data_IF_118706114132
#
_entry.id   IF_118706114132
#
_cell.length_a   1.000
_cell.length_b   1.000
_cell.length_c   1.000
_cell.angle_alpha   90.00
_cell.angle_beta   90.00
_cell.angle_gamma   90.00
#
_symmetry.space_group_name_H-M   'P 1'
#
loop_
_entity.id
_entity.type
_entity.pdbx_description
1 polymer ?
#
# COMPACT_ATOMS: atom_id res chain seq x y z
N UNK A 1 -4.83 7.57 20.42
CA UNK A 1 -4.80 6.47 20.07
C UNK A 1 -3.39 5.54 19.36
N UNK A 2 -3.23 4.48 19.96
CA UNK A 2 -2.03 3.74 19.81
C UNK A 2 -2.36 3.53 17.86
N UNK A 3 -0.78 3.47 17.48
CA UNK A 3 -0.53 2.94 16.29
C UNK A 3 0.84 2.46 16.39
N UNK A 4 0.28 0.97 15.16
CA UNK A 4 1.85 0.50 14.90
C UNK A 4 2.26 0.58 13.55
N UNK A 5 2.86 -0.21 12.67
CA UNK A 5 3.44 -0.47 11.24
C UNK A 5 3.90 -1.72 11.42
N UNK A 6 3.77 -2.16 10.43
CA UNK A 6 4.80 -3.56 9.91
C UNK A 6 4.83 -3.33 8.78
N UNK A 7 6.39 -2.73 8.79
CA UNK A 7 7.17 -2.66 7.97
C UNK A 7 8.02 -4.29 6.87
N UNK A 8 8.70 -3.79 5.49
CA UNK A 8 9.20 -4.90 4.91
C UNK A 8 8.54 -6.31 5.05
N UNK A 9 7.22 -6.73 5.06
CA UNK A 9 6.59 -7.57 4.95
C UNK A 9 6.35 -8.18 3.54
N UNK A 10 6.91 -9.42 3.25
CA UNK A 10 6.58 -10.17 2.02
C UNK A 10 5.24 -10.51 1.87
N UNK A 11 5.22 -11.36 0.66
CA UNK A 11 3.71 -11.31 0.44
C UNK A 11 2.96 -12.82 1.04
N UNK A 12 4.20 -13.72 1.52
CA UNK A 12 4.16 -14.84 1.81
C UNK A 12 3.36 -14.60 3.48
N UNK A 13 4.43 -14.06 4.13
CA UNK A 13 4.32 -13.04 5.11
C UNK A 13 2.91 -12.81 5.78
N UNK A 14 2.63 -11.61 4.89
CA UNK A 14 0.85 -11.14 4.97
C UNK A 14 -0.25 -11.82 4.43
N UNK A 15 0.13 -13.28 3.50
CA UNK A 15 -0.71 -14.09 3.67
C UNK A 15 -0.93 -14.98 5.10
N UNK A 16 -0.36 -15.13 5.91
CA UNK A 16 -0.63 -15.65 7.31
C UNK A 16 -0.69 -14.69 8.47
N UNK A 17 -0.85 -13.46 7.92
CA UNK A 17 -1.52 -11.86 9.09
C UNK A 17 -2.73 -12.52 9.08
N UNK A 18 -3.40 -12.29 10.63
CA UNK A 18 -4.89 -11.75 10.53
C UNK A 18 -5.09 -10.71 11.63
N UNK A 19 -5.98 -9.84 10.55
CA UNK A 19 -6.39 -8.11 11.42
C UNK A 19 -7.52 -7.86 10.76
N UNK A 20 -8.35 -7.04 11.91
CA UNK A 20 -9.83 -6.50 11.13
C UNK A 20 -9.18 -5.45 10.09
N UNK A 21 -9.53 -5.45 9.01
CA UNK A 21 -9.44 -4.12 7.85
C UNK A 21 -9.85 -3.10 8.55
N UNK A 22 -10.38 -3.17 8.87
CA UNK A 22 -11.13 -1.97 9.63
C UNK A 22 -10.20 -0.85 10.58
N UNK A 23 -9.15 -1.48 10.59
CA UNK A 23 -8.20 -0.91 11.82
C UNK A 23 -7.01 -0.68 10.92
N UNK A 24 -6.92 -0.67 9.42
CA UNK A 24 -6.13 -0.17 8.79
C UNK A 24 -5.88 1.13 8.44
N UNK A 25 -5.30 1.89 8.75
CA UNK A 25 -4.93 3.32 8.34
C UNK A 25 -3.92 3.66 7.04
N UNK A 26 -3.24 2.75 6.68
CA UNK A 26 -2.31 2.88 5.46
C UNK A 26 -2.27 1.22 5.59
N UNK A 27 -1.55 1.27 3.89
CA UNK A 27 -0.91 0.59 3.30
C UNK A 27 -0.15 0.90 2.47
N UNK A 28 1.00 0.53 1.97
CA UNK A 28 2.04 0.49 0.99
C UNK A 28 2.13 -0.61 0.27
N UNK A 29 2.57 -0.98 -1.07
CA UNK A 29 2.93 -2.06 -1.84
C UNK A 29 4.55 -1.36 -2.76
N UNK A 30 5.54 -1.03 -2.31
CA UNK A 30 6.40 -0.28 -2.27
C UNK A 30 7.11 -1.39 -3.73
N UNK A 31 7.75 -0.90 -4.77
CA UNK A 31 7.61 -1.64 -6.27
C UNK A 31 9.42 -1.25 -6.21
N UNK A 32 10.68 -1.92 -6.09
CA UNK A 32 11.81 -1.00 -6.30
C UNK A 32 12.00 -2.24 -7.80
N UNK A 33 13.02 -1.63 -8.86
CA UNK A 33 13.07 -2.15 -9.82
C UNK A 33 14.73 -3.18 -9.67
N UNK A 34 15.68 -1.69 -9.80
CA UNK A 34 17.41 -2.08 -8.89
C UNK A 34 17.48 -0.94 -8.28
N UNK A 35 19.07 -0.88 -8.13
CA UNK A 35 19.61 -0.08 -7.28
C UNK A 35 19.67 1.19 -7.72
N UNK A 36 19.33 1.36 -8.70
CA UNK A 36 19.38 2.87 -9.59
C UNK A 36 18.78 3.92 -8.93
N UNK A 37 17.37 3.93 -8.12
CA UNK A 37 16.50 4.21 -7.52
C UNK A 37 15.66 4.57 -8.30
N UNK A 38 15.07 3.67 -9.16
CA UNK A 38 13.75 3.60 -10.16
C UNK A 38 12.73 2.82 -9.51
N UNK A 39 12.00 3.32 -8.57
CA UNK A 39 10.58 2.39 -8.09
C UNK A 39 9.19 3.31 -8.57
N UNK A 40 8.24 2.18 -7.81
CA UNK A 40 6.75 2.97 -8.00
C UNK A 40 6.35 2.36 -6.42
N UNK A 41 5.26 2.81 -6.23
CA UNK A 41 4.44 2.62 -4.50
C UNK A 41 3.18 2.68 -5.12
N UNK A 42 2.38 1.37 -4.97
CA UNK A 42 0.66 1.82 -4.93
C UNK A 42 0.54 2.22 -3.32
N UNK A 43 -0.30 2.70 -2.83
CA UNK A 43 -0.80 2.93 -1.04
C UNK A 43 -1.68 3.21 -1.22
N UNK A 44 -2.92 3.32 0.01
CA UNK A 44 -4.14 3.99 -0.08
C UNK A 44 -3.74 4.87 1.56
N UNK A 45 -4.79 5.63 1.88
CA UNK A 45 -4.54 6.19 3.31
C UNK A 45 -6.36 5.91 3.43
N UNK A 46 -6.71 5.14 4.32
CA UNK A 46 -8.54 5.44 5.02
C UNK A 46 -9.15 6.15 4.84
N UNK A 47 -8.20 7.68 5.44
CA UNK A 47 -8.79 8.69 5.43
C UNK A 47 -8.51 9.58 4.20
N UNK A 48 -8.00 8.76 3.13
CA UNK A 48 -7.68 10.25 2.06
C UNK A 48 -6.72 10.46 1.68
N UNK A 49 -5.87 10.90 0.65
CA UNK A 49 -4.91 10.60 0.34
C UNK A 49 -4.76 12.35 -0.15
N UNK A 50 -4.01 13.40 0.56
CA UNK A 50 -4.15 14.68 0.25
C UNK A 50 -3.32 15.20 -1.07
N UNK A 51 -4.92 16.01 -1.95
CA UNK A 51 -4.87 16.64 -2.48
C UNK A 51 -4.80 18.22 -2.30
N UNK A 52 -3.46 19.07 -1.72
CA UNK A 52 -3.57 20.13 -1.41
C UNK A 52 -4.50 20.16 0.10
N UNK A 53 -5.65 21.06 -0.02
CA UNK A 53 -6.41 20.69 1.06
C UNK A 53 -7.62 19.87 1.51
N UNK A 54 -7.72 19.28 0.04
CA UNK A 54 -8.72 17.98 -0.27
C UNK A 54 -8.21 16.96 -0.05
N UNK A 55 -9.22 15.75 0.70
CA UNK A 55 -8.95 14.62 0.85
C UNK A 55 -9.29 13.78 -0.03
N UNK A 56 -8.74 12.88 -1.33
CA UNK A 56 -8.72 12.15 -2.02
C UNK A 56 -9.16 10.78 -1.49
N UNK A 57 -10.08 10.10 -1.58
CA UNK A 57 -10.56 8.29 -1.83
C UNK A 57 -9.97 8.20 -2.97
N UNK A 58 -9.70 7.09 -2.72
CA UNK A 58 -9.02 5.81 -3.70
C UNK A 58 -7.52 5.19 -3.77
N UNK A 59 -7.22 4.30 -4.58
CA UNK A 59 -6.04 3.78 -4.73
C UNK A 59 -5.07 5.55 -5.30
N UNK A 60 -3.63 5.16 -4.73
CA UNK A 60 -2.64 6.09 -5.44
C UNK A 60 -1.62 5.35 -5.59
N UNK A 61 -0.67 6.04 -6.26
CA UNK A 61 0.67 5.39 -6.63
C UNK A 61 1.36 6.90 -6.83
N UNK A 62 2.14 6.38 -6.17
CA UNK A 62 3.52 7.24 -6.44
C UNK A 62 5.02 6.98 -7.15
N UNK A 63 5.67 7.41 -8.33
CA UNK A 63 6.95 7.15 -8.95
C UNK A 63 8.04 7.78 -9.22
N UNK A 64 8.75 7.26 -8.96
CA UNK A 64 10.70 8.43 -9.51
C UNK A 64 11.14 7.31 -10.26
N UNK A 65 11.67 8.13 -11.25
CA UNK A 65 12.79 7.22 -12.76
C UNK A 65 12.44 6.45 -13.19
N UNK A 66 10.96 6.19 -13.61
CA UNK A 66 10.24 5.45 -14.20
C UNK A 66 9.88 6.19 -15.87
N UNK A 67 10.16 5.60 -17.05
CA UNK A 67 9.10 6.08 -18.37
C UNK A 67 7.44 6.46 -18.21
N UNK A 68 7.44 7.15 -19.07
CA UNK A 68 5.81 7.77 -19.24
C UNK A 68 4.75 7.03 -19.53
N UNK A 69 5.56 5.73 -20.52
CA UNK A 69 4.57 4.54 -20.42
C UNK A 69 4.41 3.33 -19.64
N UNK A 70 5.46 3.08 -18.88
CA UNK A 70 5.55 2.39 -17.06
C UNK A 70 4.06 3.19 -16.48
N UNK A 71 4.20 4.17 -16.33
CA UNK A 71 3.12 5.05 -15.27
C UNK A 71 1.60 4.68 -15.55
N UNK A 72 1.86 4.96 -17.37
CA UNK A 72 0.63 4.75 -17.97
C UNK A 72 0.22 3.38 -17.87
N UNK A 73 1.06 1.97 -18.05
CA UNK A 73 0.77 1.21 -18.28
C UNK A 73 0.06 0.40 -16.35
N UNK A 74 1.06 1.07 -15.37
CA UNK A 74 0.74 0.87 -14.67
C UNK A 74 -0.52 1.40 -13.89
N UNK A 75 -1.02 2.91 -14.60
CA UNK A 75 -2.50 3.16 -14.12
C UNK A 75 -3.53 2.48 -15.30
N UNK A 76 -3.26 2.10 -15.85
CA UNK A 76 -4.05 1.66 -17.19
C UNK A 76 -4.66 -0.13 -15.85
N UNK A 77 -3.43 -1.02 -15.36
CA UNK A 77 -3.67 -2.03 -14.54
C UNK A 77 -4.22 -2.10 -13.35
N UNK A 78 -3.93 -0.82 -12.52
CA UNK A 78 -5.01 -0.58 -11.56
C UNK A 78 -6.14 0.21 -11.57
N UNK A 79 -6.53 0.70 -12.56
CA UNK A 79 -7.82 1.19 -13.16
C UNK A 79 -8.77 -0.29 -14.00
N UNK A 80 -8.14 -1.42 -14.36
CA UNK A 80 -8.86 -2.16 -14.87
C UNK A 80 -9.37 -3.07 -13.74
N UNK A 81 -8.37 -3.05 -12.53
CA UNK A 81 -8.68 -3.73 -11.20
C UNK A 81 -9.83 -3.13 -10.56
N UNK A 82 -9.11 -1.87 -10.28
CA UNK A 82 -10.10 -0.91 -8.96
C UNK A 82 -10.91 -0.24 -9.53
N UNK A 83 -11.43 0.23 -10.38
CA UNK A 83 -12.00 1.24 -11.77
C UNK A 83 -11.20 2.68 -11.06
N UNK A 84 -12.13 3.89 -11.35
CA UNK A 84 -11.85 5.15 -10.84
C UNK A 84 -11.41 6.12 -11.76
N UNK A 85 -11.36 7.07 -11.96
CA UNK A 85 -10.93 7.92 -12.62
C UNK A 85 -9.28 8.50 -12.38
N UNK A 86 -8.45 8.08 -13.28
CA UNK A 86 -6.61 8.52 -13.26
C UNK A 86 -6.57 10.47 -13.43
N UNK A 87 -6.03 10.74 -12.03
CA UNK A 87 -5.57 12.03 -11.99
C UNK A 87 -4.46 12.48 -11.54
N UNK A 88 -3.59 12.87 -12.43
CA UNK A 88 -1.98 12.99 -12.36
C UNK A 88 -1.69 14.47 -11.39
N UNK A 89 -1.07 14.58 -9.99
CA UNK A 89 -0.21 16.05 -9.59
C UNK A 89 0.99 15.49 -9.03
N UNK A 90 1.97 15.75 -9.58
CA UNK A 90 3.48 15.71 -9.73
C UNK A 90 3.68 14.54 -10.48
N UNK A 91 4.71 13.81 -9.24
CA UNK A 91 5.04 12.33 -9.52
C UNK A 91 4.00 11.29 -8.67
N UNK A 92 2.71 11.48 -8.74
CA UNK A 92 1.61 10.84 -8.15
C UNK A 92 0.82 10.68 -9.15
N UNK A 93 0.19 9.80 -9.11
CA UNK A 93 -1.60 9.37 -10.14
C UNK A 93 -2.71 8.66 -8.60
N UNK A 94 -4.00 9.43 -8.89
CA UNK A 94 -4.70 9.19 -7.92
C UNK A 94 -5.60 8.72 -8.88
N UNK A 95 -6.36 7.29 -8.80
CA UNK A 95 -7.60 6.37 -8.74
C UNK A 95 -9.20 7.24 -8.30
N UNK A 96 -8.84 8.19 -8.63
CA UNK A 96 -10.14 9.22 -7.89
C UNK A 96 -11.52 8.36 -7.51
N UNK A 97 -11.91 7.77 -6.53
CA UNK A 97 -13.09 6.83 -6.58
C UNK A 97 -13.14 5.68 -6.57
N UNK A 98 -11.57 4.93 -6.87
CA UNK A 98 -11.67 3.67 -7.08
C UNK A 98 -12.00 2.55 -5.31
N UNK A 99 -12.18 1.64 -5.82
CA UNK A 99 -12.11 1.04 -5.23
C UNK A 99 -11.13 0.32 -3.87
N UNK A 100 -11.35 0.68 -2.68
CA UNK A 100 -9.96 0.50 -1.75
C UNK A 100 -10.46 -0.83 -1.28
N UNK A 101 -8.62 -1.30 -1.31
CA UNK A 101 -8.82 -2.81 -0.49
C UNK A 101 -8.08 -2.27 0.81
N UNK A 102 -8.52 -3.65 1.82
CA UNK A 102 -7.61 -3.47 3.54
C UNK A 102 -7.52 -4.31 4.02
N UNK A 103 -7.86 -5.72 3.10
CA UNK A 103 -7.69 -7.20 4.02
C UNK A 103 -6.25 -7.78 3.68
N UNK A 104 -5.65 -8.70 4.55
CA UNK A 104 -4.32 -8.80 4.11
C UNK A 104 -4.46 -9.74 2.85
N UNK A 105 -5.14 -10.35 2.57
CA UNK A 105 -5.45 -11.50 1.07
C UNK A 105 -5.61 -10.37 0.11
N UNK A 106 -5.96 -9.03 -0.15
CA UNK A 106 -6.06 -8.60 -1.15
C UNK A 106 -4.76 -7.76 -1.00
N UNK A 107 -4.39 -7.63 -0.39
CA UNK A 107 -3.44 -6.60 -0.37
C UNK A 107 -1.92 -7.67 -0.47
N UNK A 108 -1.60 -8.49 -0.11
CA UNK A 108 -0.78 -9.74 -0.38
C UNK A 108 -0.93 -10.20 -1.94
N UNK A 109 -2.29 -10.38 -2.36
CA UNK A 109 -2.37 -11.01 -3.82
C UNK A 109 -2.12 -9.62 -4.63
N UNK A 110 -2.84 -8.57 -4.40
CA UNK A 110 -1.53 -7.09 -5.32
C UNK A 110 -0.48 -6.88 -5.61
N UNK A 111 -0.03 -7.31 -4.62
CA UNK A 111 1.30 -7.08 -4.46
C UNK A 111 2.40 -8.03 -5.00
N UNK A 112 1.86 -9.53 -4.72
CA UNK A 112 2.36 -10.57 -5.43
C UNK A 112 1.97 -10.69 -7.47
N UNK A 113 0.34 -10.08 -7.82
CA UNK A 113 0.21 -9.83 -8.71
C UNK A 113 1.52 -8.61 -9.90
N UNK A 114 1.54 -7.01 -9.51
CA UNK A 114 2.42 -6.12 -8.94
C UNK A 114 3.90 -6.77 -9.96
N UNK A 115 4.37 -7.50 -8.71
CA UNK A 115 5.69 -7.82 -8.80
C UNK A 115 5.75 -9.01 -10.10
N UNK A 116 4.80 -9.39 -10.52
CA UNK A 116 5.07 -10.62 -11.49
C UNK A 116 4.69 -9.75 -12.54
N UNK A 117 3.75 -8.63 -13.00
CA UNK A 117 3.71 -7.86 -14.00
C UNK A 117 4.45 -7.03 -14.11
N UNK A 118 5.31 -6.36 -13.30
CA UNK A 118 6.44 -5.17 -13.49
C UNK A 118 7.48 -5.61 -13.44
N UNK A 119 7.98 -7.19 -13.18
CA UNK A 119 9.31 -7.79 -12.92
C UNK A 119 9.98 -6.77 -12.04
N UNK A 120 9.12 -6.80 -10.60
CA UNK A 120 9.87 -5.83 -9.85
C UNK A 120 9.94 -6.46 -8.43
N UNK A 121 11.17 -6.26 -7.49
CA UNK A 121 10.76 -6.75 -5.90
C UNK A 121 10.01 -5.86 -5.23
N UNK A 122 9.24 -6.39 -4.05
CA UNK A 122 7.70 -5.96 -3.75
C UNK A 122 8.03 -6.05 -2.06
N UNK A 123 7.89 -4.62 -1.49
CA UNK A 123 8.26 -4.51 -0.19
C UNK A 123 6.46 -3.92 0.46
N UNK A 124 5.84 -4.93 1.23
CA UNK A 124 4.25 -4.20 1.87
C UNK A 124 4.93 -3.68 3.08
N UNK A 125 3.99 -2.50 3.11
CA UNK A 125 3.81 -1.66 4.64
C UNK A 125 2.58 -1.65 5.17
N UNK A 126 2.10 -2.24 6.43
CA UNK A 126 0.84 -1.84 6.94
C UNK A 126 0.80 -0.97 8.03
N UNK A 127 -0.14 0.21 8.44
CA UNK A 127 -0.23 0.97 9.19
C UNK A 127 -1.95 0.42 10.22
N UNK A 128 -1.81 0.45 11.31
CA UNK A 128 -2.57 -0.20 11.99
C UNK A 128 -3.33 0.80 13.32
N UNK A 129 -4.73 1.15 13.40
CA UNK A 129 -4.60 1.76 14.55
C UNK A 129 -5.78 1.30 15.98
N UNK A 130 -5.73 1.52 16.96
CA UNK A 130 -6.13 0.55 18.16
C UNK A 130 -5.93 -0.93 18.19
N UNK A 131 -4.58 -1.11 17.32
CA UNK A 131 -4.65 -2.09 17.54
C UNK A 131 -3.80 -3.18 19.08
N UNK A 132 -4.59 -3.71 19.98
CA UNK A 132 -4.29 -4.03 21.01
C UNK A 132 -2.77 -5.21 21.22
N UNK A 133 -2.13 -5.15 22.60
CA UNK A 133 -1.42 -6.39 22.56
C UNK A 133 -1.90 -7.67 21.88
N UNK A 134 -3.06 -8.01 22.57
CA UNK A 134 -3.96 -9.30 22.41
C UNK A 134 -4.13 -9.54 21.25
N UNK A 135 -4.36 -8.58 20.02
CA UNK A 135 -4.66 -8.95 19.01
C UNK A 135 -3.36 -9.07 17.89
N UNK A 136 -2.14 -8.39 18.31
CA UNK A 136 -0.93 -8.72 17.99
C UNK A 136 -0.52 -10.01 18.31
N UNK A 137 -0.35 -10.36 19.60
CA UNK A 137 0.12 -11.89 19.65
C UNK A 137 -0.85 -12.73 18.71
N UNK A 138 -1.82 -12.31 18.82
CA UNK A 138 -2.79 -13.70 17.76
C UNK A 138 -2.94 -13.03 16.42
N UNK A 139 -2.06 -12.16 15.62
CA UNK A 139 -2.19 -11.60 14.23
C UNK A 139 -1.00 -12.36 13.37
N UNK A 140 -0.14 -13.14 14.08
CA UNK A 140 0.81 -13.52 13.32
C UNK A 140 1.71 -12.43 12.57
N UNK A 141 1.60 -11.52 12.93
CA UNK A 141 2.63 -10.61 12.29
C UNK A 141 4.15 -10.50 12.58
N UNK A 142 5.01 -10.93 11.77
CA UNK A 142 6.56 -10.90 12.39
C UNK A 142 6.59 -9.83 13.51
N UNK A 143 7.19 -10.08 14.69
CA UNK A 143 7.30 -9.18 16.43
C UNK A 143 8.67 -8.46 15.55
N UNK A 144 9.51 -9.08 14.73
CA UNK A 144 10.86 -8.44 14.08
C UNK A 144 11.03 -6.97 13.23
N UNK A 145 9.23 -7.12 12.63
CA UNK A 145 9.37 -6.04 11.25
C UNK A 145 7.92 -5.17 12.37
N UNK A 146 8.16 -5.29 13.52
CA UNK A 146 7.18 -3.90 14.07
C UNK A 146 7.78 -2.62 14.17
N UNK A 147 7.59 -1.36 13.58
CA UNK A 147 7.70 -0.44 14.20
C UNK A 147 7.12 0.39 14.95
N UNK A 148 6.99 0.30 16.21
CA UNK A 148 6.07 1.40 16.45
C UNK A 148 6.29 2.90 17.04
N UNK A 149 4.89 3.48 16.50
CA UNK A 149 4.81 4.50 16.10
C UNK A 149 4.48 5.28 17.42
N UNK A 150 5.95 6.38 18.04
CA UNK A 150 5.45 7.11 19.22
C UNK A 150 4.66 8.37 19.23
N UNK A 151 3.66 8.09 20.06
CA UNK A 151 2.90 9.70 19.91
C UNK A 151 1.47 9.13 20.12
N UNK A 152 0.86 10.52 21.07
CA UNK A 152 -0.95 10.44 20.91
C UNK A 152 -0.52 12.13 19.96
#
# INVERSE_FOLDING_TARGET
MTRCRYWRLSTEELKKVTYDPKKVLVWEVKCARDDSGAHFAVFTYRNGTPWDYKEIKGIVFYYNMISRDEVNKISEFLKEKFGGEPKEKGERIFLVGSREIYSPDDIANLATEIGNKFETSVEISVELENFTPQEQEQSNFPSSKLLPIPGK
#
